data_IF_225132530399
#
_entry.id   IF_225132530399
#
_cell.length_a   1.000
_cell.length_b   1.000
_cell.length_c   1.000
_cell.angle_alpha   90.00
_cell.angle_beta   90.00
_cell.angle_gamma   90.00
#
_symmetry.space_group_name_H-M   'P 1'
#
loop_
_entity.id
_entity.type
_entity.pdbx_description
1 polymer ?
#
# COMPACT_ATOMS: atom_id res chain seq x y z
N UNK A 1 12.58 28.95 -48.08
CA UNK A 1 13.34 28.35 -46.87
C UNK A 1 13.78 28.79 -45.43
N UNK A 2 13.70 30.75 -45.57
CA UNK A 2 14.23 31.45 -44.39
C UNK A 2 12.89 31.31 -43.50
N UNK A 3 11.64 31.84 -44.25
CA UNK A 3 10.56 32.01 -43.38
C UNK A 3 10.37 31.01 -42.30
N UNK A 4 10.80 29.18 -42.58
CA UNK A 4 10.30 28.23 -42.11
C UNK A 4 11.45 28.17 -40.80
N UNK A 5 12.60 28.71 -41.22
CA UNK A 5 13.46 29.00 -39.79
C UNK A 5 13.36 29.40 -39.12
N UNK A 6 12.67 30.64 -39.59
CA UNK A 6 12.26 31.74 -38.52
C UNK A 6 10.92 31.41 -37.43
N UNK A 7 10.69 30.51 -38.35
CA UNK A 7 9.35 29.37 -37.28
C UNK A 7 9.48 28.42 -36.46
N UNK A 8 10.84 28.20 -36.89
CA UNK A 8 11.38 27.33 -35.50
C UNK A 8 11.91 27.71 -34.65
N UNK A 9 12.49 28.88 -34.63
CA UNK A 9 13.05 29.75 -33.77
C UNK A 9 12.22 30.77 -32.89
N UNK A 10 10.87 30.81 -33.50
CA UNK A 10 9.93 31.30 -32.63
C UNK A 10 9.46 30.25 -31.85
N UNK A 11 9.36 28.95 -32.64
CA UNK A 11 8.51 27.84 -31.49
C UNK A 11 9.79 27.34 -30.46
N UNK A 12 11.17 27.75 -30.34
CA UNK A 12 12.12 27.76 -29.44
C UNK A 12 12.02 28.59 -28.51
N UNK A 13 11.71 29.67 -29.06
CA UNK A 13 11.45 30.99 -27.70
C UNK A 13 10.27 30.72 -27.38
N UNK A 14 9.03 30.02 -27.74
CA UNK A 14 7.73 29.56 -26.91
C UNK A 14 8.26 28.72 -26.14
N UNK A 15 9.19 27.71 -25.74
CA UNK A 15 9.17 27.06 -24.80
C UNK A 15 9.63 27.60 -23.55
N UNK A 16 8.74 27.20 -22.17
CA UNK A 16 9.00 27.35 -21.30
C UNK A 16 10.45 28.06 -20.64
N UNK A 17 10.74 29.08 -19.63
CA UNK A 17 12.22 29.55 -19.76
C UNK A 17 12.85 28.40 -19.19
N UNK A 18 12.64 28.38 -18.34
CA UNK A 18 13.55 27.32 -17.69
C UNK A 18 14.29 25.99 -18.10
N UNK A 19 12.90 25.33 -19.11
CA UNK A 19 13.83 24.27 -19.66
C UNK A 19 14.89 25.21 -21.02
N UNK A 20 14.57 26.54 -21.69
CA UNK A 20 15.56 26.87 -22.26
C UNK A 20 16.66 27.02 -21.83
N UNK A 21 17.13 27.60 -20.23
CA UNK A 21 17.73 27.63 -19.73
C UNK A 21 18.83 26.53 -19.29
N UNK A 22 18.21 25.32 -19.29
CA UNK A 22 18.54 23.52 -18.95
C UNK A 22 19.25 23.99 -20.27
N UNK A 23 18.57 23.83 -21.66
CA UNK A 23 19.39 23.61 -22.75
C UNK A 23 20.35 24.08 -22.94
N UNK A 24 20.42 25.61 -23.11
CA UNK A 24 21.45 26.55 -23.12
C UNK A 24 22.60 26.35 -22.19
N UNK A 25 22.44 25.61 -20.73
CA UNK A 25 23.58 25.01 -20.40
C UNK A 25 24.18 24.14 -20.86
N UNK A 26 23.15 23.02 -20.86
CA UNK A 26 23.55 21.36 -21.42
C UNK A 26 22.73 21.61 -22.69
N UNK A 27 23.45 21.63 -23.79
CA UNK A 27 22.95 21.48 -25.30
C UNK A 27 23.43 19.96 -25.67
N UNK A 28 22.63 19.49 -26.16
CA UNK A 28 22.84 18.21 -26.59
C UNK A 28 23.08 18.05 -27.57
N UNK A 29 23.55 16.53 -27.77
CA UNK A 29 24.53 16.90 -29.57
C UNK A 29 23.18 16.80 -30.46
N UNK A 30 22.26 16.39 -30.53
CA UNK A 30 21.45 16.59 -31.52
C UNK A 30 21.32 18.19 -32.64
N UNK A 31 21.12 18.98 -31.30
CA UNK A 31 21.21 20.30 -31.73
C UNK A 31 22.51 20.98 -32.45
N UNK A 32 23.78 20.31 -32.15
CA UNK A 32 25.21 21.21 -32.47
C UNK A 32 25.32 21.02 -33.50
N UNK A 33 25.72 21.91 -34.26
CA UNK A 33 26.23 21.52 -35.94
C UNK A 33 26.89 20.95 -35.67
N UNK A 34 27.51 19.54 -36.92
CA UNK A 34 28.02 18.40 -37.64
C UNK A 34 29.42 18.78 -37.06
N UNK A 35 30.03 19.83 -36.78
CA UNK A 35 31.81 20.02 -36.59
C UNK A 35 31.98 20.05 -35.35
N UNK A 36 30.99 20.70 -34.51
CA UNK A 36 30.96 20.91 -32.91
C UNK A 36 30.92 19.53 -32.14
N UNK A 37 29.78 18.46 -32.93
CA UNK A 37 29.45 17.08 -32.65
C UNK A 37 30.33 16.70 -32.53
N UNK A 38 31.61 16.27 -33.31
CA UNK A 38 32.14 15.24 -32.88
C UNK A 38 33.36 15.58 -32.12
N UNK A 39 33.70 17.16 -31.63
CA UNK A 39 34.51 17.46 -30.42
C UNK A 39 33.86 17.01 -29.32
N UNK A 40 32.42 16.95 -29.42
CA UNK A 40 31.52 16.92 -28.14
C UNK A 40 31.41 15.59 -27.71
N UNK A 41 31.20 14.67 -28.82
CA UNK A 41 31.35 13.31 -28.17
C UNK A 41 32.66 12.89 -27.55
N UNK A 42 34.04 13.09 -28.07
CA UNK A 42 35.18 12.65 -27.66
C UNK A 42 35.38 13.29 -26.13
N UNK A 43 34.28 14.71 -26.08
CA UNK A 43 34.30 15.41 -25.02
C UNK A 43 33.76 14.64 -23.62
N UNK A 44 32.79 13.91 -23.74
CA UNK A 44 31.55 13.44 -23.44
C UNK A 44 32.37 12.92 -22.33
N UNK A 45 33.51 11.95 -23.02
CA UNK A 45 34.02 10.80 -21.75
C UNK A 45 34.29 11.51 -21.06
N UNK A 46 34.96 12.17 -20.92
CA UNK A 46 35.91 13.30 -19.32
C UNK A 46 35.33 14.70 -19.26
N UNK A 47 34.35 15.81 -20.37
CA UNK A 47 34.42 16.94 -19.55
C UNK A 47 32.87 17.19 -18.76
N UNK A 48 31.68 16.72 -19.25
CA UNK A 48 31.03 17.01 -18.80
C UNK A 48 29.63 16.00 -17.85
N UNK A 49 29.86 15.22 -16.47
CA UNK A 49 29.15 14.66 -16.40
C UNK A 49 27.38 14.67 -16.42
N UNK A 50 26.94 13.72 -17.11
CA UNK A 50 25.11 13.91 -16.78
C UNK A 50 24.68 14.71 -15.10
N UNK A 51 23.95 15.59 -15.67
CA UNK A 51 23.42 17.03 -14.45
C UNK A 51 22.46 15.94 -13.49
N UNK A 52 21.99 15.17 -14.54
CA UNK A 52 20.78 14.28 -13.77
C UNK A 52 21.38 12.80 -12.90
N UNK A 53 22.40 12.74 -12.97
CA UNK A 53 23.36 11.40 -12.09
C UNK A 53 24.25 11.95 -10.94
N UNK A 54 23.79 11.53 -9.71
CA UNK A 54 25.12 11.66 -8.93
C UNK A 54 26.45 10.74 -9.79
N UNK A 55 27.44 11.89 -9.40
CA UNK A 55 28.57 11.01 -10.21
C UNK A 55 29.67 11.43 -8.55
N UNK A 56 30.85 10.16 -8.78
CA UNK A 56 31.98 10.49 -7.62
C UNK A 56 33.02 11.51 -8.38
N UNK A 57 33.62 12.01 -7.21
CA UNK A 57 34.82 13.28 -6.82
C UNK A 57 35.66 12.39 -7.34
N UNK A 58 36.91 12.69 -8.32
CA UNK A 58 37.82 11.51 -8.75
C UNK A 58 38.92 11.95 -7.72
N UNK A 59 38.95 12.98 -6.24
CA UNK A 59 39.69 13.08 -5.67
C UNK A 59 39.63 12.84 -4.38
N UNK A 60 38.47 13.00 -3.59
CA UNK A 60 37.80 12.66 -2.93
C UNK A 60 37.39 11.25 -2.28
N UNK A 61 36.60 10.42 -3.83
CA UNK A 61 35.56 9.45 -3.90
C UNK A 61 34.76 9.78 -3.07
N UNK A 62 34.33 11.08 -2.65
CA UNK A 62 32.64 11.22 -2.35
C UNK A 62 31.63 11.23 -3.10
N UNK A 63 30.65 10.80 -3.38
CA UNK A 63 29.77 11.08 -4.31
C UNK A 63 28.48 12.10 -3.86
N UNK A 64 29.00 12.76 -5.30
CA UNK A 64 28.34 14.22 -4.76
C UNK A 64 26.72 14.25 -5.49
N UNK A 65 26.16 14.62 -4.95
CA UNK A 65 24.23 15.05 -5.66
C UNK A 65 24.52 15.64 -7.16
N UNK A 66 23.21 14.75 -7.51
CA UNK A 66 22.99 15.46 -9.10
C UNK A 66 22.53 16.89 -9.01
N UNK A 67 23.39 17.60 -9.58
CA UNK A 67 23.08 19.19 -10.21
C UNK A 67 21.64 19.51 -10.08
N UNK A 68 20.45 18.21 -10.51
CA UNK A 68 19.13 18.78 -10.34
C UNK A 68 18.61 17.56 -9.71
N UNK A 69 17.76 17.80 -8.36
CA UNK A 69 17.46 16.36 -8.25
C UNK A 69 15.97 16.15 -8.11
N UNK A 70 15.87 15.01 -8.14
CA UNK A 70 14.33 14.02 -8.73
C UNK A 70 13.06 14.76 -9.12
N UNK A 71 13.01 16.06 -8.23
CA UNK A 71 11.67 16.65 -8.21
C UNK A 71 11.92 17.64 -9.39
N UNK A 72 13.31 18.32 -9.42
CA UNK A 72 13.46 19.29 -10.53
C UNK A 72 13.48 18.27 -12.08
N UNK A 73 14.22 16.89 -12.06
CA UNK A 73 14.18 16.74 -13.03
C UNK A 73 12.98 16.41 -13.64
N UNK A 74 11.56 16.09 -12.53
CA UNK A 74 10.40 15.56 -12.88
C UNK A 74 10.02 16.90 -13.66
N UNK A 75 10.05 17.63 -12.78
CA UNK A 75 9.75 19.44 -13.48
C UNK A 75 10.00 19.53 -15.17
N UNK A 76 11.37 18.96 -15.32
CA UNK A 76 11.86 19.16 -16.28
C UNK A 76 11.42 18.76 -17.85
N UNK A 77 11.13 16.96 -17.02
CA UNK A 77 10.28 15.83 -18.11
C UNK A 77 9.17 16.85 -18.29
N UNK A 78 8.12 17.05 -17.38
CA UNK A 78 7.15 17.53 -17.63
C UNK A 78 6.98 18.41 -19.14
N UNK A 79 7.73 19.51 -18.29
CA UNK A 79 7.75 20.65 -19.42
C UNK A 79 8.08 20.31 -21.00
N UNK A 80 9.05 19.30 -20.89
CA UNK A 80 9.78 19.14 -22.01
C UNK A 80 8.62 17.81 -22.72
N UNK A 81 7.90 17.40 -22.08
CA UNK A 81 6.87 16.44 -22.67
C UNK A 81 5.88 17.22 -23.03
N UNK A 82 5.02 18.15 -22.16
CA UNK A 82 4.40 19.23 -22.86
C UNK A 82 4.54 19.83 -24.29
N UNK A 83 5.94 20.22 -24.36
CA UNK A 83 6.55 20.57 -25.48
C UNK A 83 7.16 19.64 -26.46
N UNK A 84 7.33 18.62 -26.49
CA UNK A 84 7.41 17.42 -27.24
C UNK A 84 9.23 17.43 -27.57
N UNK A 85 9.67 17.79 -26.51
CA UNK A 85 11.15 17.96 -26.72
C UNK A 85 11.56 17.30 -25.63
N UNK A 86 11.37 15.79 -25.26
CA UNK A 86 11.78 15.32 -24.16
C UNK A 86 12.79 14.52 -24.64
N UNK A 87 13.17 13.86 -25.97
CA UNK A 87 14.19 12.96 -26.63
C UNK A 87 15.42 13.59 -26.71
N UNK A 88 15.56 15.31 -26.12
CA UNK A 88 16.80 16.28 -26.21
C UNK A 88 17.10 16.19 -24.95
N UNK A 89 16.52 15.39 -23.67
CA UNK A 89 16.98 15.64 -22.42
C UNK A 89 18.03 14.60 -22.36
N UNK A 90 19.29 14.80 -21.10
CA UNK A 90 19.98 13.25 -21.17
C UNK A 90 19.06 12.50 -20.04
N UNK A 91 19.56 11.52 -20.59
CA UNK A 91 19.09 10.32 -19.52
C UNK A 91 18.61 10.01 -18.12
N UNK A 92 17.57 9.85 -18.27
CA UNK A 92 16.57 10.08 -16.41
C UNK A 92 16.00 9.06 -16.12
N UNK A 93 15.78 8.75 -14.56
CA UNK A 93 14.64 7.62 -14.20
C UNK A 93 13.60 8.18 -14.37
N UNK A 94 13.17 9.63 -14.90
CA UNK A 94 11.84 10.10 -14.41
C UNK A 94 11.14 10.08 -16.01
N UNK A 95 11.94 9.72 -17.03
CA UNK A 95 11.64 9.56 -18.84
C UNK A 95 10.47 8.99 -18.91
N UNK A 96 9.76 9.47 -19.69
CA UNK A 96 8.20 8.77 -19.79
C UNK A 96 8.61 7.45 -20.36
N UNK A 97 9.86 7.29 -21.53
CA UNK A 97 10.25 6.33 -22.10
C UNK A 97 11.02 4.73 -21.35
N UNK A 98 11.84 5.81 -20.58
CA UNK A 98 12.23 5.14 -19.45
C UNK A 98 11.79 4.23 -18.40
N UNK A 99 10.67 5.11 -18.07
CA UNK A 99 9.77 4.72 -17.05
C UNK A 99 8.38 3.15 -17.61
N UNK A 100 8.13 3.93 -19.21
CA UNK A 100 7.69 2.72 -19.80
C UNK A 100 8.51 0.73 -19.71
N UNK A 101 9.63 1.26 -20.35
CA UNK A 101 10.35 0.68 -20.60
C UNK A 101 11.23 -0.44 -19.02
N UNK A 102 10.96 -0.15 -18.41
CA UNK A 102 11.64 -0.72 -17.22
C UNK A 102 9.92 -1.35 -16.35
N UNK A 103 8.62 -1.04 -16.81
CA UNK A 103 7.61 -1.75 -16.60
C UNK A 103 7.04 -2.83 -17.51
N UNK A 104 7.53 -3.02 -18.30
CA UNK A 104 7.17 -3.83 -19.56
C UNK A 104 8.46 -4.57 -19.50
N UNK A 105 9.68 -4.56 -19.03
CA UNK A 105 10.89 -5.54 -18.98
C UNK A 105 10.79 -5.85 -17.32
N UNK A 106 10.41 -5.08 -16.39
CA UNK A 106 10.78 -5.74 -14.81
C UNK A 106 8.98 -6.28 -14.33
N UNK A 107 7.98 -5.65 -14.85
CA UNK A 107 6.92 -5.76 -14.08
C UNK A 107 6.09 -5.14 -12.59
N UNK A 108 5.25 -5.85 -12.15
CA UNK A 108 5.24 -5.62 -10.72
C UNK A 108 5.82 -6.32 -9.87
N UNK A 109 6.87 -5.64 -9.11
CA UNK A 109 7.91 -6.45 -7.96
C UNK A 109 7.60 -6.09 -6.55
N UNK A 110 6.40 -5.71 -6.40
CA UNK A 110 5.78 -5.54 -4.64
C UNK A 110 6.31 -7.22 -3.97
N UNK A 111 6.42 -7.12 -2.92
CA UNK A 111 6.30 -8.44 -2.08
C UNK A 111 5.23 -8.92 -1.63
N UNK A 112 5.12 -9.79 -2.24
CA UNK A 112 3.52 -10.91 -2.69
C UNK A 112 2.88 -10.50 -3.80
N UNK A 113 2.63 -9.75 -4.84
CA UNK A 113 2.01 -9.46 -5.77
C UNK A 113 2.96 -9.44 -6.98
N UNK A 114 4.00 -9.12 -6.57
CA UNK A 114 4.72 -9.20 -7.75
C UNK A 114 5.08 -10.36 -8.12
N UNK A 115 5.56 -10.06 -9.52
CA UNK A 115 5.78 -11.16 -10.19
C UNK A 115 6.88 -12.35 -9.90
N UNK A 116 6.20 -13.60 -9.95
CA UNK A 116 6.70 -14.92 -9.48
C UNK A 116 7.02 -14.77 -7.38
N UNK A 117 6.17 -14.37 -7.35
CA UNK A 117 6.01 -14.08 -5.47
C UNK A 117 4.83 -14.28 -5.08
N UNK A 118 5.01 -15.13 -4.00
CA UNK A 118 3.47 -15.26 -3.25
C UNK A 118 3.05 -14.66 -2.32
N UNK A 119 1.58 -14.77 -2.10
CA UNK A 119 1.39 -14.01 -0.63
C UNK A 119 1.35 -14.95 0.78
N UNK A 120 1.87 -14.12 1.47
CA UNK A 120 1.95 -15.13 3.08
C UNK A 120 0.97 -15.72 3.65
N UNK A 121 -0.21 -15.27 3.15
CA UNK A 121 -1.86 -15.42 3.75
C UNK A 121 -1.65 -14.71 5.02
N UNK A 122 -2.83 -14.71 5.63
CA UNK A 122 -3.58 -14.52 7.32
C UNK A 122 -2.99 -15.60 8.19
N UNK A 123 -2.62 -15.07 9.25
CA UNK A 123 -2.53 -16.32 10.38
C UNK A 123 -3.35 -17.47 10.65
N UNK A 124 -4.68 -16.94 10.10
CA UNK A 124 -5.72 -17.86 10.73
C UNK A 124 -6.04 -18.95 9.77
N UNK A 125 -5.72 -18.35 8.26
CA UNK A 125 -5.92 -19.32 6.57
C UNK A 125 -4.29 -20.35 7.26
N UNK A 126 -3.13 -20.06 7.45
CA UNK A 126 -2.04 -20.54 7.32
C UNK A 126 -2.34 -21.98 8.59
N UNK A 127 -3.20 -21.22 10.07
CA UNK A 127 -3.61 -22.09 11.01
C UNK A 127 -4.70 -23.31 10.86
N UNK A 128 -5.35 -23.10 10.30
CA UNK A 128 -6.40 -23.42 9.73
C UNK A 128 -6.70 -24.90 9.41
N UNK A 129 -5.34 -25.86 9.13
CA UNK A 129 -5.38 -27.05 8.79
C UNK A 129 -4.53 -27.99 10.45
N UNK A 130 -3.96 -26.97 10.62
CA UNK A 130 -3.18 -27.59 12.04
C UNK A 130 -4.28 -27.45 13.29
N UNK A 131 -5.62 -26.55 13.18
CA UNK A 131 -6.39 -26.13 13.98
C UNK A 131 -7.54 -27.72 13.72
N UNK A 132 -7.59 -27.93 12.44
CA UNK A 132 -8.84 -28.97 11.91
C UNK A 132 -8.33 -30.33 12.61
N UNK A 133 -6.55 -30.45 12.23
CA UNK A 133 -6.48 -31.68 12.65
C UNK A 133 -6.13 -32.27 14.18
N UNK A 134 -5.85 -30.78 15.25
CA UNK A 134 -5.84 -30.76 16.34
C UNK A 134 -7.45 -31.21 16.90
N UNK A 135 -8.24 -30.60 16.23
CA UNK A 135 -10.48 -31.24 16.59
C UNK A 135 -9.98 -32.24 16.43
N UNK A 136 -10.03 -32.82 15.02
CA UNK A 136 -10.14 -34.07 14.72
C UNK A 136 -9.38 -35.27 15.90
N UNK A 137 -8.35 -35.33 15.96
CA UNK A 137 -7.45 -35.79 16.77
C UNK A 137 -8.25 -36.17 18.55
N UNK A 138 -8.75 -34.95 18.63
CA UNK A 138 -9.43 -35.33 20.46
C UNK A 138 -10.61 -35.45 19.99
N UNK A 139 -11.50 -35.54 19.02
CA UNK A 139 -12.81 -36.28 18.87
C UNK A 139 -12.70 -37.31 18.82
N UNK A 140 -11.84 -38.06 18.24
CA UNK A 140 -11.53 -39.41 18.14
C UNK A 140 -10.72 -39.76 19.48
N UNK A 141 -9.82 -38.99 20.19
CA UNK A 141 -9.68 -39.44 21.27
C UNK A 141 -10.66 -39.36 22.54
N UNK A 142 -11.76 -38.80 22.16
CA UNK A 142 -12.86 -38.62 23.27
C UNK A 142 -13.14 -39.42 23.96
N UNK A 143 -13.55 -40.76 23.04
CA UNK A 143 -14.31 -41.75 23.67
C UNK A 143 -13.63 -42.88 24.75
N UNK A 144 -12.08 -42.35 24.40
CA UNK A 144 -11.37 -43.25 25.40
C UNK A 144 -11.17 -42.62 26.47
N UNK A 145 -10.93 -41.45 26.31
CA UNK A 145 -11.23 -40.65 27.66
C UNK A 145 -11.98 -40.56 28.51
N UNK A 146 -13.32 -40.76 27.82
CA UNK A 146 -14.51 -40.75 28.58
C UNK A 146 -14.83 -42.00 29.54
N UNK A 147 -13.98 -43.44 28.71
CA UNK A 147 -14.09 -44.26 29.45
C UNK A 147 -13.12 -44.63 30.60
N UNK A 148 -12.08 -43.82 30.49
CA UNK A 148 -10.81 -43.50 32.05
C UNK A 148 -11.30 -42.69 32.91
N UNK A 149 -12.26 -41.44 32.27
CA UNK A 149 -12.78 -40.69 33.34
C UNK A 149 -14.29 -41.47 34.30
N UNK A 150 -15.03 -41.94 33.54
CA UNK A 150 -15.75 -42.98 34.13
C UNK A 150 -15.39 -44.09 35.02
N UNK A 151 -14.60 -44.33 34.98
CA UNK A 151 -13.74 -45.83 35.59
C UNK A 151 -12.93 -45.32 36.93
N UNK A 152 -11.96 -43.82 36.54
CA UNK A 152 -11.35 -43.26 37.94
C UNK A 152 -12.51 -42.60 38.69
N UNK A 153 -13.38 -42.12 38.54
CA UNK A 153 -14.20 -41.33 39.21
C UNK A 153 -13.94 -39.91 39.32
N UNK A 154 -14.58 -38.71 38.92
CA UNK A 154 -14.44 -37.23 39.16
C UNK A 154 -13.34 -37.18 40.49
N UNK A 155 -13.12 -37.62 41.86
CA UNK A 155 -12.15 -37.09 42.84
C UNK A 155 -10.94 -37.86 42.48
N UNK A 156 -10.84 -38.57 41.81
CA UNK A 156 -9.73 -38.96 41.66
C UNK A 156 -9.25 -39.02 40.32
N UNK A 157 -9.43 -37.90 39.48
CA UNK A 157 -9.04 -37.40 38.75
C UNK A 157 -7.90 -36.49 38.48
N UNK A 158 -6.80 -36.80 37.70
CA UNK A 158 -5.86 -35.62 37.99
C UNK A 158 -5.17 -35.20 36.23
N UNK A 159 -5.55 -36.19 35.45
CA UNK A 159 -5.37 -35.06 34.08
C UNK A 159 -6.02 -34.06 33.53
N UNK A 160 -6.01 -33.02 34.20
CA UNK A 160 -6.52 -31.75 33.86
C UNK A 160 -5.68 -31.10 32.64
N UNK A 161 -7.08 -30.03 31.98
CA UNK A 161 -5.44 -29.64 30.98
C UNK A 161 -4.96 -28.27 31.30
N UNK A 162 -3.40 -28.20 31.39
CA UNK A 162 -2.68 -26.73 31.32
C UNK A 162 -2.90 -26.09 31.24
N UNK A 163 -4.16 -25.12 30.72
CA UNK A 163 -4.22 -23.99 30.42
C UNK A 163 -5.56 -23.01 31.50
N UNK A 164 -5.10 -22.00 31.95
CA UNK A 164 -6.34 -21.36 33.07
C UNK A 164 -7.31 -20.82 32.19
N UNK A 165 -8.39 -21.19 32.38
CA UNK A 165 -9.66 -20.18 31.91
C UNK A 165 -10.28 -19.31 33.28
N UNK A 166 -9.45 -19.25 34.08
CA UNK A 166 -9.34 -18.17 35.33
C UNK A 166 -7.68 -17.61 35.31
N UNK A 167 -7.09 -16.59 35.20
CA UNK A 167 -6.25 -15.56 35.44
C UNK A 167 -6.83 -14.43 34.21
N UNK A 168 -7.49 -14.24 33.84
CA UNK A 168 -8.19 -12.84 33.68
C UNK A 168 -7.97 -11.91 34.84
N UNK A 169 -6.86 -10.51 35.00
CA UNK A 169 -6.64 -10.14 36.07
C UNK A 169 -7.61 -8.88 36.09
N UNK A 170 -8.77 -9.13 35.81
CA UNK A 170 -10.05 -8.86 35.89
C UNK A 170 -11.34 -9.12 35.76
N UNK A 171 -11.56 -9.86 37.06
CA UNK A 171 -12.18 -10.51 37.43
C UNK A 171 -12.59 -9.91 38.61
N UNK A 172 -13.01 -8.70 38.79
CA UNK A 172 -13.52 -8.26 40.14
C UNK A 172 -14.01 -9.10 41.23
N UNK A 173 -13.97 -9.11 41.69
CA UNK A 173 -14.94 -10.14 43.08
C UNK A 173 -16.58 -9.25 43.16
N UNK A 174 -17.65 -9.58 42.17
CA UNK A 174 -18.87 -9.81 42.59
C UNK A 174 -19.02 -10.40 44.25
N UNK A 175 -19.04 -9.98 45.51
CA UNK A 175 -19.55 -10.26 46.40
C UNK A 175 -21.07 -10.92 46.28
N UNK A 176 -21.05 -12.50 45.76
CA UNK A 176 -22.25 -13.38 46.25
C UNK A 176 -22.67 -13.17 47.79
N UNK A 177 -23.95 -12.26 48.09
CA UNK A 177 -24.17 -12.62 49.38
C UNK A 177 -24.54 -14.35 49.76
N UNK A 178 -24.65 -14.50 50.88
CA UNK A 178 -24.77 -16.24 51.44
C UNK A 178 -26.61 -16.01 50.65
N UNK A 179 -26.65 -17.32 51.07
CA UNK A 179 -27.85 -18.12 50.36
C UNK A 179 -28.84 -18.30 51.83
N UNK A 180 -29.33 -17.36 52.58
CA UNK A 180 -29.74 -17.44 53.40
C UNK A 180 -31.10 -16.88 53.67
N UNK A 181 -31.01 -15.29 52.98
CA UNK A 181 -32.23 -14.21 53.46
C UNK A 181 -33.29 -13.94 51.94
N UNK A 182 -32.73 -15.25 50.96
CA UNK A 182 -34.45 -14.93 49.70
C UNK A 182 -34.81 -15.89 49.37
N UNK A 183 -35.81 -16.71 50.74
CA UNK A 183 -36.83 -17.47 50.95
C UNK A 183 -38.40 -17.51 51.97
N UNK A 184 -38.59 -16.07 52.22
CA UNK A 184 -39.17 -15.45 53.12
C UNK A 184 -39.87 -14.44 52.47
N UNK A 185 -40.04 -13.77 51.36
CA UNK A 185 -40.68 -12.05 51.28
C UNK A 185 -41.36 -12.70 49.55
N UNK A 186 -41.42 -13.94 49.16
CA UNK A 186 -42.42 -14.23 48.00
C UNK A 186 -43.48 -14.76 47.87
N UNK A 187 -44.25 -15.24 49.51
CA UNK A 187 -45.18 -15.31 49.43
C UNK A 187 -46.01 -14.12 50.95
N UNK A 188 -46.03 -13.02 49.75
CA UNK A 188 -47.34 -12.20 50.17
C UNK A 188 -47.72 -11.22 48.93
N UNK A 189 -48.86 -11.49 48.50
CA UNK A 189 -49.89 -10.76 47.55
C UNK A 189 -49.64 -10.03 46.74
N UNK A 190 -50.38 -10.47 45.87
CA UNK A 190 -50.25 -9.21 44.04
C UNK A 190 -50.90 -8.13 44.44
N UNK A 191 -50.75 -6.98 43.94
CA UNK A 191 -51.33 -6.16 43.25
C UNK A 191 -50.50 -4.68 43.13
N UNK A 192 -50.88 -4.09 42.17
CA UNK A 192 -50.23 -2.65 41.74
C UNK A 192 -49.02 -2.80 40.68
N UNK A 193 -49.30 -2.77 38.99
CA UNK A 193 -49.60 -2.03 38.20
C UNK A 193 -49.78 -0.22 38.37
N UNK A 194 -48.73 -0.35 37.55
CA UNK A 194 -48.63 1.61 36.74
C UNK A 194 -47.57 2.38 37.75
N UNK A 195 -46.73 2.69 37.20
CA UNK A 195 -46.25 4.07 36.61
C UNK A 195 -44.28 4.47 36.17
N UNK A 196 -44.25 4.98 35.56
CA UNK A 196 -43.11 5.80 35.20
C UNK A 196 -42.13 5.12 34.20
N UNK A 197 -42.40 5.37 32.78
CA UNK A 197 -40.87 5.21 31.66
C UNK A 197 -41.18 6.67 31.36
N UNK A 198 -40.09 7.10 31.54
CA UNK A 198 -39.84 8.23 30.73
C UNK A 198 -39.31 7.93 29.78
N UNK A 199 -39.48 8.35 28.04
CA UNK A 199 -39.51 8.71 27.00
C UNK A 199 -38.14 9.71 27.15
N UNK A 200 -37.40 9.21 26.22
CA UNK A 200 -36.40 10.24 25.50
C UNK A 200 -35.58 9.93 24.20
N UNK A 201 -36.23 10.10 23.34
CA UNK A 201 -35.40 10.65 21.95
C UNK A 201 -33.99 10.56 21.90
N UNK A 202 -33.72 9.37 20.82
CA UNK A 202 -32.51 9.79 19.98
C UNK A 202 -32.39 9.23 18.62
N UNK A 203 -32.42 10.76 18.06
CA UNK A 203 -32.77 11.19 16.52
C UNK A 203 -31.87 10.76 15.92
N UNK A 204 -32.00 9.90 15.13
CA UNK A 204 -30.91 8.96 13.64
C UNK A 204 -30.70 10.57 12.85
N UNK A 205 -29.28 10.90 12.38
CA UNK A 205 -28.78 11.36 11.30
C UNK A 205 -28.90 10.54 9.97
N UNK A 206 -30.42 11.39 9.02
CA UNK A 206 -30.68 10.66 7.99
C UNK A 206 -29.52 11.60 6.67
N UNK A 207 -28.56 10.60 6.06
CA UNK A 207 -27.94 11.42 4.82
C UNK A 207 -26.89 10.17 4.59
N UNK A 208 -27.14 8.98 3.93
CA UNK A 208 -26.21 8.22 3.29
C UNK A 208 -27.12 8.34 1.84
N UNK A 209 -26.05 9.38 0.87
CA UNK A 209 -26.57 8.93 -0.53
C UNK A 209 -25.61 8.14 -1.27
N UNK A 210 -26.66 6.89 -2.14
CA UNK A 210 -26.15 6.43 -2.90
C UNK A 210 -25.94 6.86 -4.48
N UNK A 211 -24.74 7.06 -5.20
CA UNK A 211 -24.94 7.40 -6.53
C UNK A 211 -25.36 6.04 -7.51
N UNK A 212 -26.18 5.98 -8.05
CA UNK A 212 -26.67 5.34 -8.60
C UNK A 212 -25.07 5.11 -10.11
N UNK A 213 -25.42 3.62 -10.05
CA UNK A 213 -24.78 2.76 -11.43
C UNK A 213 -25.43 3.32 -12.85
N UNK A 214 -24.84 3.87 -13.24
CA UNK A 214 -25.12 4.41 -14.81
C UNK A 214 -24.31 2.96 -15.88
N UNK A 215 -25.06 1.72 -15.98
CA UNK A 215 -25.50 1.06 -17.09
C UNK A 215 -25.06 1.43 -18.18
N UNK A 216 -23.56 1.52 -18.63
CA UNK A 216 -23.68 2.21 -20.27
C UNK A 216 -22.74 0.67 -21.23
N UNK A 217 -23.97 0.25 -21.80
CA UNK A 217 -24.00 -0.64 -22.83
C UNK A 217 -22.80 -0.02 -24.03
N UNK A 218 -21.83 -1.16 -23.67
CA UNK A 218 -20.98 -0.60 -25.18
C UNK A 218 -20.59 -1.98 -25.93
N UNK A 219 -21.98 -2.70 -26.80
CA UNK A 219 -21.54 -3.22 -28.12
C UNK A 219 -20.15 -2.62 -29.00
N UNK A 220 -19.27 -3.57 -28.95
CA UNK A 220 -18.50 -3.52 -30.24
C UNK A 220 -18.71 -4.61 -31.09
N UNK A 221 -19.88 -4.57 -32.48
CA UNK A 221 -19.46 -5.80 -33.43
C UNK A 221 -17.89 -4.98 -34.03
N UNK A 222 -17.29 -6.12 -35.03
CA UNK A 222 -16.64 -5.84 -35.95
C UNK A 222 -14.93 -5.68 -35.49
N UNK A 223 -13.87 -6.73 -36.14
CA UNK A 223 -14.18 -7.45 -37.25
C UNK A 223 -13.63 -8.83 -37.29
#
# INVERSE_FOLDING_TARGET
MAAVANRYVELAKAIHPRLQRFLAKYPPTQILPVNTRANSLQAQEGAVPNPFLPHKHPVTGKWQEPEFSLRRQAELVKLAREAGVEELLPFTNKGTEERIRKRVEEGLRVKGTGVGQKVKGHHHERMLAPRMEKRRTAILGMPRLVREWRKTGTRKWTKFPSSPLITSHWATPLFVPPLDAALKTWFASPQKVCALFPSSDISLPSSFRVPESGAGAIRFMVT
#
